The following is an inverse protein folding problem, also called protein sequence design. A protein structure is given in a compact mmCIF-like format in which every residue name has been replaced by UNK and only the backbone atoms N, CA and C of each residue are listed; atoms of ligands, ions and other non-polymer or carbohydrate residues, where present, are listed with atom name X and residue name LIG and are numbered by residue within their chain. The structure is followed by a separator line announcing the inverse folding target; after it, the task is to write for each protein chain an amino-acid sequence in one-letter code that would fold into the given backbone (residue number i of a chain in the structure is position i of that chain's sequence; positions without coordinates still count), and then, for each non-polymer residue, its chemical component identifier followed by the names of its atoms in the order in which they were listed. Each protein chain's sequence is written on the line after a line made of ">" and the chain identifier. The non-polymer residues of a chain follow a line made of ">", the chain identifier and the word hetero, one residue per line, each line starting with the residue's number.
data_IF_139987241195
#
_entry.id   IF_139987241195
#
_cell.length_a   1.000
_cell.length_b   1.000
_cell.length_c   1.000
_cell.angle_alpha   90.00
_cell.angle_beta   90.00
_cell.angle_gamma   90.00
#
_symmetry.space_group_name_H-M   'P 1'
#
loop_
_entity.id
_entity.type
_entity.pdbx_description
1 polymer ?
#
# COMPACT_ATOMS: atom_id res chain seq x y z
N UNK A 1 -27.35 -18.84 68.55
CA UNK A 1 -25.83 -18.25 68.27
C UNK A 1 -26.18 -18.77 66.73
N UNK A 2 -25.13 -18.51 65.70
CA UNK A 2 -24.98 -18.29 63.96
C UNK A 2 -25.38 -16.98 63.28
N UNK A 3 -24.72 -16.25 63.23
CA UNK A 3 -25.02 -15.45 62.02
C UNK A 3 -23.92 -15.82 61.27
N UNK A 4 -24.35 -16.13 59.91
CA UNK A 4 -23.79 -16.54 59.10
C UNK A 4 -23.46 -15.01 57.57
N UNK A 5 -22.16 -14.98 57.46
CA UNK A 5 -21.34 -13.75 56.99
C UNK A 5 -21.30 -14.36 55.50
N UNK A 6 -21.97 -13.62 54.62
CA UNK A 6 -22.14 -13.86 53.05
C UNK A 6 -20.93 -12.93 52.98
N UNK A 7 -19.82 -13.80 52.21
CA UNK A 7 -18.60 -12.61 51.95
C UNK A 7 -18.78 -12.52 50.24
N UNK A 8 -19.54 -11.40 49.86
CA UNK A 8 -19.28 -11.38 48.53
C UNK A 8 -17.70 -10.92 47.92
N UNK A 9 -17.49 -11.65 46.89
CA UNK A 9 -15.99 -11.34 46.45
C UNK A 9 -16.89 -10.41 45.60
N UNK A 10 -16.02 -9.69 45.62
CA UNK A 10 -15.96 -8.43 44.40
C UNK A 10 -15.37 -8.84 43.66
N UNK A 11 -15.50 -9.51 42.77
CA UNK A 11 -15.10 -10.13 41.03
C UNK A 11 -14.51 -8.57 40.40
N UNK A 12 -13.45 -8.19 40.85
CA UNK A 12 -12.89 -6.95 39.77
C UNK A 12 -12.70 -7.12 38.40
N UNK A 13 -14.25 -6.44 37.76
CA UNK A 13 -14.10 -6.58 36.19
C UNK A 13 -13.11 -4.97 35.57
N UNK A 14 -11.70 -5.63 35.58
CA UNK A 14 -10.90 -4.88 34.62
C UNK A 14 -11.43 -5.02 33.45
N UNK A 15 -11.80 -3.40 33.60
CA UNK A 15 -12.35 -2.74 31.80
C UNK A 15 -10.90 -2.64 31.65
N UNK A 16 -10.53 -3.45 30.36
CA UNK A 16 -9.50 -3.83 29.42
C UNK A 16 -10.42 -2.76 28.05
N UNK A 17 -10.26 -1.44 28.45
CA UNK A 17 -10.51 -0.48 27.50
C UNK A 17 -9.52 -0.68 26.18
N UNK A 18 -10.36 -1.35 24.81
CA UNK A 18 -9.40 -1.33 23.47
C UNK A 18 -8.93 -0.10 23.69
N UNK A 19 -6.93 0.02 23.41
CA UNK A 19 -6.63 0.81 23.50
C UNK A 19 -6.57 1.22 21.89
N UNK A 20 -7.49 1.87 21.15
CA UNK A 20 -7.86 2.59 19.84
C UNK A 20 -6.14 3.61 19.62
N UNK A 21 -5.29 1.92 19.70
CA UNK A 21 -3.91 2.55 18.27
C UNK A 21 -4.60 3.33 16.87
N UNK A 22 -4.06 4.33 17.01
CA UNK A 22 -4.62 5.78 15.84
C UNK A 22 -3.48 5.62 15.33
N UNK A 23 -3.63 5.45 13.80
CA UNK A 23 -2.85 5.34 12.88
C UNK A 23 -2.40 6.70 12.67
N UNK A 24 -1.00 6.75 12.65
CA UNK A 24 -0.49 8.30 13.02
C UNK A 24 0.17 8.83 11.32
N UNK A 25 -0.25 7.75 10.29
CA UNK A 25 0.50 8.56 9.23
C UNK A 25 0.21 9.98 8.51
N UNK A 26 0.85 10.38 8.10
CA UNK A 26 0.32 12.14 7.45
C UNK A 26 -0.52 11.73 6.58
N UNK A 27 -1.37 12.87 6.20
CA UNK A 27 -2.42 13.24 5.38
C UNK A 27 -1.63 13.35 3.80
N UNK A 28 -0.60 12.95 4.13
CA UNK A 28 0.29 13.19 2.19
C UNK A 28 0.03 11.63 1.77
N UNK A 29 0.94 10.74 2.89
CA UNK A 29 0.98 9.59 3.13
C UNK A 29 -0.35 8.97 2.26
N UNK A 30 -1.32 9.03 3.01
CA UNK A 30 -3.10 8.31 2.21
C UNK A 30 -2.99 9.22 1.23
N UNK A 31 -2.71 10.26 0.77
CA UNK A 31 -3.29 10.79 -0.46
C UNK A 31 -2.43 10.14 -1.51
N UNK A 32 -0.70 10.07 -1.15
CA UNK A 32 0.07 8.49 -2.53
C UNK A 32 -0.64 7.64 -2.63
N UNK A 33 -0.89 6.43 -1.89
CA UNK A 33 -1.41 5.76 -1.80
C UNK A 33 -2.80 5.73 -3.38
N UNK A 34 -3.72 6.39 -2.98
CA UNK A 34 -4.74 6.85 -3.69
C UNK A 34 -4.28 7.57 -5.16
N UNK A 35 -3.21 7.99 -5.35
CA UNK A 35 -3.03 9.40 -6.17
C UNK A 35 -1.66 8.87 -6.95
N UNK A 36 -0.70 7.65 -6.65
CA UNK A 36 0.58 7.30 -7.39
C UNK A 36 0.60 6.76 -8.53
N UNK A 37 -0.17 5.95 -9.07
CA UNK A 37 -0.73 5.48 -10.80
C UNK A 37 -1.27 6.59 -11.30
N UNK A 38 -0.37 7.83 -11.95
CA UNK A 38 -0.69 8.83 -12.89
C UNK A 38 -0.37 8.33 -14.33
N UNK A 39 -1.28 8.79 -15.42
CA UNK A 39 -1.14 8.41 -16.71
C UNK A 39 -0.29 8.67 -17.45
N UNK A 40 0.63 10.08 -16.80
CA UNK A 40 1.61 10.46 -17.50
C UNK A 40 2.76 9.55 -17.20
N UNK A 41 3.27 8.59 -15.83
CA UNK A 41 4.24 8.68 -15.78
C UNK A 41 4.18 6.94 -16.14
N UNK A 42 2.83 6.32 -16.26
CA UNK A 42 2.52 5.05 -15.94
C UNK A 42 3.26 5.05 -18.60
N UNK A 43 2.08 6.13 -18.92
CA UNK A 43 2.61 6.05 -20.43
C UNK A 43 4.10 6.30 -20.84
N UNK A 44 4.91 6.92 -19.75
CA UNK A 44 6.18 7.21 -19.69
C UNK A 44 6.80 5.75 -20.10
N UNK A 45 6.86 4.96 -18.52
CA UNK A 45 7.14 3.53 -18.14
C UNK A 45 7.01 3.00 -19.65
N UNK A 46 5.51 2.53 -20.21
CA UNK A 46 5.35 1.57 -20.60
C UNK A 46 6.06 1.56 -21.89
N UNK A 47 6.19 3.16 -22.57
CA UNK A 47 6.96 3.44 -24.06
C UNK A 47 8.15 3.11 -24.02
N UNK A 48 9.02 3.25 -22.57
CA UNK A 48 10.45 2.87 -22.44
C UNK A 48 10.46 1.07 -22.36
N UNK A 49 9.86 0.78 -22.18
CA UNK A 49 9.53 -1.02 -22.23
C UNK A 49 8.99 -1.44 -23.64
N UNK A 50 8.91 -0.53 -24.77
CA UNK A 50 7.85 -0.64 -25.66
C UNK A 50 6.99 -1.98 -25.64
N UNK A 51 6.14 -1.61 -24.79
CA UNK A 51 4.16 -1.51 -24.51
C UNK A 51 3.81 -1.30 -25.34
N UNK A 52 2.84 -2.28 -26.26
CA UNK A 52 1.84 -2.06 -27.31
C UNK A 52 0.94 -0.62 -26.68
N UNK A 53 0.81 -0.09 -27.43
CA UNK A 53 -0.02 1.02 -27.00
C UNK A 53 -1.68 1.12 -26.59
N UNK A 54 -2.28 0.13 -27.17
CA UNK A 54 -3.59 -0.48 -27.75
C UNK A 54 -4.24 -0.89 -26.45
N UNK A 55 -3.20 -1.03 -25.57
CA UNK A 55 -3.60 -1.68 -24.14
C UNK A 55 -3.16 -0.82 -22.76
N UNK A 56 -2.68 0.63 -23.73
CA UNK A 56 -2.02 1.48 -22.69
C UNK A 56 -3.42 1.61 -21.53
N UNK A 57 -4.63 2.68 -22.19
CA UNK A 57 -5.81 2.85 -21.48
C UNK A 57 -6.43 1.95 -20.48
N UNK A 58 -6.23 0.83 -21.03
CA UNK A 58 -6.79 -0.46 -19.92
C UNK A 58 -5.82 -0.82 -19.04
N UNK A 59 -4.57 -0.61 -18.93
CA UNK A 59 -4.18 -0.98 -18.09
C UNK A 59 -4.26 0.27 -17.09
N UNK A 60 -4.20 1.73 -17.60
CA UNK A 60 -4.93 2.85 -17.06
C UNK A 60 -5.82 3.16 -15.83
N UNK A 61 -6.46 2.06 -16.67
CA UNK A 61 -7.73 2.33 -16.01
C UNK A 61 -8.55 1.19 -14.41
N UNK A 62 -7.64 0.21 -15.22
CA UNK A 62 -7.56 -1.02 -13.93
C UNK A 62 -6.34 -0.53 -12.80
N UNK A 63 -5.36 -0.27 -13.01
CA UNK A 63 -4.68 0.34 -11.78
C UNK A 63 -5.23 1.60 -11.43
N UNK A 64 -5.98 2.78 -11.48
CA UNK A 64 -7.04 3.74 -11.11
C UNK A 64 -8.14 3.03 -10.11
N UNK A 65 -8.80 1.80 -10.79
CA UNK A 65 -9.51 0.58 -9.78
C UNK A 65 -9.21 0.03 -8.92
N UNK A 66 -7.84 -0.51 -9.02
CA UNK A 66 -6.63 -1.10 -8.44
C UNK A 66 -6.15 -0.41 -6.83
N UNK A 67 -5.96 0.71 -6.96
CA UNK A 67 -5.46 2.19 -6.27
C UNK A 67 -6.37 2.46 -5.32
N UNK A 68 -8.05 2.21 -5.32
CA UNK A 68 -8.93 1.85 -3.80
C UNK A 68 -8.23 0.91 -2.81
N UNK A 69 -7.48 -0.01 -3.41
CA UNK A 69 -7.31 -1.38 -2.36
C UNK A 69 -5.80 -1.05 -1.97
N UNK A 70 -4.82 -0.01 -2.13
CA UNK A 70 -4.02 -0.25 -1.67
C UNK A 70 -3.85 0.52 0.07
N UNK A 71 -4.94 1.33 -0.05
CA UNK A 71 -4.56 1.72 1.94
C UNK A 71 -4.67 0.48 2.70
N UNK A 72 -5.96 -0.49 2.34
CA UNK A 72 -6.28 -1.84 3.00
C UNK A 72 -5.02 -2.46 3.20
N UNK A 73 -4.17 -2.54 1.74
CA UNK A 73 -2.87 -3.62 1.79
C UNK A 73 -1.90 -2.98 2.66
N UNK A 74 -2.07 -1.75 2.47
CA UNK A 74 -1.11 -0.95 3.33
C UNK A 74 -1.17 -1.30 4.86
N UNK A 75 -2.58 -1.27 5.29
CA UNK A 75 -2.65 -1.38 6.64
C UNK A 75 -2.57 -3.34 7.03
N UNK A 76 -2.78 -4.03 6.21
CA UNK A 76 -2.21 -5.40 6.19
C UNK A 76 -0.92 -5.36 6.51
N UNK A 77 -0.26 -4.86 5.63
CA UNK A 77 1.37 -4.94 5.55
C UNK A 77 1.50 -4.57 7.08
N UNK A 78 1.53 -3.30 7.33
CA UNK A 78 1.73 -2.92 8.52
C UNK A 78 1.29 -3.69 9.79
N UNK A 79 0.18 -4.71 9.62
CA UNK A 79 0.03 -4.67 11.10
C UNK A 79 0.64 -6.40 11.15
N UNK A 80 1.58 -6.80 10.06
CA UNK A 80 2.42 -8.07 9.66
C UNK A 80 3.58 -7.58 10.64
N UNK A 81 4.08 -6.31 10.78
CA UNK A 81 4.88 -5.88 11.46
C UNK A 81 5.30 -5.48 12.29
N UNK A 82 6.11 -5.76 13.46
CA UNK A 82 6.31 -5.92 14.91
C UNK A 82 7.83 -4.87 15.36
N UNK A 83 7.81 -3.72 15.46
CA UNK A 83 6.45 -2.97 16.02
C UNK A 83 5.62 -2.56 14.92
N UNK A 84 4.25 -2.66 14.80
CA UNK A 84 3.43 -1.57 13.36
C UNK A 84 4.49 0.18 13.11
N UNK A 85 4.55 -0.07 11.93
CA UNK A 85 5.50 1.19 11.32
C UNK A 85 4.24 2.40 11.14
N UNK A 86 3.22 2.02 11.37
CA UNK A 86 2.21 2.97 11.49
C UNK A 86 1.55 3.44 12.77
N UNK A 87 2.12 2.56 13.62
CA UNK A 87 1.71 2.70 14.80
C UNK A 87 2.40 2.60 16.31
N UNK A 88 2.33 2.86 17.25
CA UNK A 88 1.84 4.67 17.88
C UNK A 88 3.16 5.29 17.15
N UNK A 89 4.23 4.88 16.72
CA UNK A 89 4.92 6.22 16.19
C UNK A 89 5.01 5.29 14.44
N UNK A 90 4.89 7.00 13.73
CA UNK A 90 5.26 6.59 12.46
C UNK A 90 6.51 6.32 12.22
N UNK A 91 7.02 5.47 11.64
CA UNK A 91 8.44 5.28 11.07
C UNK A 91 8.04 5.33 9.58
N UNK A 92 9.10 6.54 9.01
CA UNK A 92 8.98 7.11 7.74
C UNK A 92 9.80 5.47 7.04
N UNK A 93 11.10 5.12 7.11
CA UNK A 93 11.45 4.16 6.15
C UNK A 93 10.80 3.05 5.99
N UNK A 94 10.05 2.52 6.91
CA UNK A 94 9.46 1.28 7.00
C UNK A 94 8.24 1.41 6.63
N UNK A 95 7.75 2.50 7.03
CA UNK A 95 6.11 2.91 6.10
C UNK A 95 5.93 3.39 4.40
N UNK A 96 7.28 3.60 4.08
CA UNK A 96 7.61 4.15 2.68
C UNK A 96 8.09 2.42 2.01
N UNK A 97 8.87 1.28 2.85
CA UNK A 97 9.27 0.19 2.02
C UNK A 97 7.72 -0.55 1.98
N UNK A 98 6.54 -0.63 2.80
CA UNK A 98 5.41 -0.96 3.44
C UNK A 98 4.50 -0.35 1.95
N UNK A 99 4.50 1.05 1.59
CA UNK A 99 3.83 1.99 0.84
C UNK A 99 4.45 1.35 -0.55
N UNK A 100 5.40 1.30 -0.82
CA UNK A 100 6.23 0.60 -2.59
C UNK A 100 5.79 -0.74 -2.66
N UNK A 101 5.51 -1.83 -1.29
CA UNK A 101 5.34 -2.97 -1.59
C UNK A 101 3.84 -3.29 -2.07
N UNK A 102 3.06 -2.32 -1.37
CA UNK A 102 1.42 -2.14 -1.64
C UNK A 102 0.93 -1.70 -2.91
N UNK A 103 1.67 -1.04 -3.20
CA UNK A 103 1.54 -0.30 -4.76
C UNK A 103 2.23 -1.03 -6.24
N UNK A 104 3.28 -2.16 -5.34
CA UNK A 104 4.21 -2.52 -6.05
C UNK A 104 2.98 -4.05 -6.54
N UNK A 105 2.39 -4.84 -5.59
CA UNK A 105 1.14 -5.66 -5.43
C UNK A 105 0.06 -5.23 -6.31
N UNK A 106 -0.24 -4.36 -6.04
CA UNK A 106 -1.41 -3.22 -6.91
C UNK A 106 -0.94 -3.80 -8.38
N UNK A 107 0.18 -2.86 -9.06
CA UNK A 107 0.78 -2.56 -10.10
C UNK A 107 1.16 -4.44 -10.87
N UNK A 108 1.95 -4.75 -10.33
CA UNK A 108 2.20 -6.22 -10.63
C UNK A 108 0.88 -7.07 -11.23
N UNK A 109 -0.48 -6.98 -10.37
CA UNK A 109 -1.26 -7.67 -10.54
C UNK A 109 -2.17 -7.32 -12.02
N UNK A 110 -1.95 -5.94 -12.31
CA UNK A 110 -2.66 -5.77 -13.35
C UNK A 110 -1.50 -5.91 -14.58
N UNK A 111 -0.54 -5.56 -14.43
CA UNK A 111 0.61 -5.50 -15.59
C UNK A 111 0.20 -7.04 -15.88
N UNK A 112 0.06 -8.18 -15.03
CA UNK A 112 0.10 -9.49 -15.74
C UNK A 112 -1.28 -10.29 -16.22
N UNK A 113 -2.09 -9.58 -15.72
CA UNK A 113 -3.33 -9.76 -16.75
C UNK A 113 -2.98 -9.12 -18.00
N UNK A 114 -2.38 -8.27 -18.59
CA UNK A 114 -2.34 -7.84 -19.99
C UNK A 114 -0.47 -8.53 -20.10
N UNK A 115 -0.06 -9.46 -19.89
CA UNK A 115 1.09 -9.86 -20.01
C UNK A 115 0.58 -10.92 -21.19
N UNK A 116 -0.30 -11.71 -21.46
CA UNK A 116 -0.81 -12.22 -22.97
C UNK A 116 -1.26 -11.48 -23.96
N UNK A 117 -1.81 -10.47 -23.53
CA UNK A 117 -2.18 -9.65 -24.68
C UNK A 117 -1.23 -8.94 -25.44
N UNK A 118 -0.05 -9.13 -24.97
CA UNK A 118 0.55 -8.09 -25.78
C UNK A 118 1.38 -8.81 -27.25
N UNK A 119 0.73 -8.60 -28.53
CA UNK A 119 1.14 -9.24 -29.50
C UNK A 119 2.57 -9.49 -29.66
N UNK A 120 3.08 -10.43 -29.97
CA UNK A 120 4.07 -11.07 -30.60
C UNK A 120 5.82 -10.04 -30.56
N UNK A 121 6.00 -9.09 -30.60
CA UNK A 121 6.86 -8.15 -30.56
C UNK A 121 7.33 -7.56 -29.34
N UNK A 122 6.78 -7.94 -28.30
CA UNK A 122 7.13 -7.10 -27.24
C UNK A 122 6.12 -8.05 -25.89
N UNK A 123 6.81 -8.95 -24.99
CA UNK A 123 6.51 -9.64 -23.84
C UNK A 123 6.52 -8.78 -22.58
N UNK A 124 5.24 -8.56 -21.84
CA UNK A 124 5.38 -8.19 -20.68
C UNK A 124 5.92 -9.56 -19.65
N UNK A 125 7.20 -9.01 -19.49
CA UNK A 125 7.93 -10.07 -18.64
C UNK A 125 7.98 -9.63 -17.26
N UNK A 126 8.40 -10.24 -16.06
CA UNK A 126 8.65 -9.33 -15.13
C UNK A 126 9.65 -8.74 -15.01
N UNK A 127 10.63 -8.82 -15.94
CA UNK A 127 11.88 -7.43 -15.75
C UNK A 127 11.52 -6.11 -16.35
N UNK A 128 9.77 -6.01 -17.18
CA UNK A 128 9.69 -5.45 -17.42
C UNK A 128 8.40 -4.87 -16.92
N UNK A 129 7.57 -5.81 -16.00
CA UNK A 129 6.86 -5.25 -14.50
C UNK A 129 7.77 -4.93 -13.78
N UNK A 130 8.89 -4.90 -13.43
CA UNK A 130 9.65 -4.43 -12.36
C UNK A 130 10.17 -3.17 -12.43
N UNK A 131 10.80 -2.77 -14.24
CA UNK A 131 11.50 -1.63 -15.13
C UNK A 131 10.61 -0.66 -14.69
N UNK A 132 9.11 -0.81 -15.29
CA UNK A 132 7.83 0.34 -15.02
C UNK A 132 7.25 0.91 -13.82
N UNK A 133 7.78 -0.01 -13.16
CA UNK A 133 7.45 0.27 -11.16
C UNK A 133 8.70 0.75 -10.94
N UNK A 134 9.63 0.90 -11.38
CA UNK A 134 10.90 1.30 -10.80
C UNK A 134 10.66 2.63 -11.07
N UNK A 135 10.73 3.01 -12.44
CA UNK A 135 10.41 4.20 -13.09
C UNK A 135 9.53 5.12 -12.56
N UNK A 136 8.24 4.85 -12.71
CA UNK A 136 7.14 5.21 -11.61
C UNK A 136 7.60 5.54 -9.90
N UNK A 137 8.29 4.75 -9.20
CA UNK A 137 8.84 5.19 -8.24
C UNK A 137 9.79 6.23 -8.01
N UNK A 138 10.59 6.33 -8.70
CA UNK A 138 11.67 7.34 -9.03
C UNK A 138 11.06 8.75 -9.81
N UNK A 139 10.44 8.83 -10.07
CA UNK A 139 9.59 10.22 -10.72
C UNK A 139 8.91 10.54 -9.59
N UNK A 140 8.59 9.66 -8.45
CA UNK A 140 7.57 10.55 -7.45
C UNK A 140 8.32 10.44 -5.99
N UNK A 141 9.48 9.69 -6.12
CA UNK A 141 9.88 9.55 -4.82
C UNK A 141 10.67 11.01 -3.87
N UNK A 142 10.81 11.88 -4.20
CA UNK A 142 10.89 13.19 -3.65
C UNK A 142 9.75 13.89 -2.93
N UNK A 143 8.32 13.11 -3.81
CA UNK A 143 7.77 13.93 -3.38
C UNK A 143 6.97 12.90 -2.11
N UNK A 144 6.98 11.61 -2.15
CA UNK A 144 7.50 10.89 -0.29
C UNK A 144 8.26 11.26 0.63
N UNK A 145 9.65 11.54 0.06
CA UNK A 145 10.61 12.11 0.60
C UNK A 145 10.04 13.16 1.37
N UNK A 146 9.45 13.94 0.66
CA UNK A 146 8.89 15.48 1.81
C UNK A 146 7.86 15.40 2.36
N UNK A 147 6.88 14.08 2.14
CA UNK A 147 5.72 14.06 3.26
C UNK A 147 5.97 13.30 4.35
N UNK A 148 7.47 12.32 4.65
CA UNK A 148 7.34 11.45 5.33
C UNK A 148 9.06 11.79 5.83
N UNK A 149 9.72 12.85 5.47
CA UNK A 149 10.70 13.47 5.91
C UNK A 149 11.96 12.62 6.44
N UNK A 150 11.92 11.70 5.15
CA UNK A 150 13.43 10.65 4.67
C UNK A 150 14.50 11.51 4.43
#
# INVERSE_FOLDING_TARGET
>A
MKRIYLFFVMMGITCSSPLYCYDQSPACYKQIQQTFFRQDLLVAGLSLYSVNQNIWLNIYNDLQNGASSVPSIVDNLARAKNPNPLDPVFLPGASAEILQQALFSVFQGVMNKYAYEASSSTVINQNTIVGIFRYMWEQQYSLLEACIKI
#
